data_IF_232330726254
#
_entry.id   IF_232330726254
#
_cell.length_a   1.000
_cell.length_b   1.000
_cell.length_c   1.000
_cell.angle_alpha   90.00
_cell.angle_beta   90.00
_cell.angle_gamma   90.00
#
_symmetry.space_group_name_H-M   'P 1'
#
loop_
_entity.id
_entity.type
_entity.pdbx_description
1 polymer ?
#
# COMPACT_ATOMS: atom_id res chain seq x y z
N UNK A 1 -4.75 -4.29 8.85
CA UNK A 1 -4.89 -2.98 8.27
C UNK A 1 -5.49 -3.63 7.04
N UNK A 2 -6.59 -3.06 6.57
CA UNK A 2 -6.88 -3.11 5.22
C UNK A 2 -6.46 -1.81 4.18
N UNK A 3 -5.89 -2.01 3.33
CA UNK A 3 -5.18 -0.88 2.07
C UNK A 3 -6.19 -0.62 0.64
N UNK A 4 -6.24 0.40 0.78
CA UNK A 4 -7.22 0.54 -0.73
C UNK A 4 -6.20 1.07 -1.28
N UNK A 5 -6.54 0.32 -2.90
CA UNK A 5 -5.80 0.85 -3.89
C UNK A 5 -5.98 2.66 -4.26
N UNK A 6 -5.64 2.51 -5.55
CA UNK A 6 -5.86 4.32 -6.05
C UNK A 6 -4.37 4.71 -6.16
N UNK A 7 -3.92 5.65 -5.57
CA UNK A 7 -3.57 6.26 -4.69
C UNK A 7 -5.33 7.02 -4.50
N UNK A 8 -5.49 7.50 -5.62
CA UNK A 8 -6.07 9.06 -5.39
C UNK A 8 -7.91 8.11 -5.32
N UNK A 9 -8.02 7.47 -4.46
CA UNK A 9 -9.13 6.63 -4.05
C UNK A 9 -9.55 7.06 -2.32
N UNK A 10 -10.87 6.88 -2.03
CA UNK A 10 -11.13 6.80 -0.53
C UNK A 10 -12.44 5.08 0.26
N UNK A 11 -12.13 5.05 1.11
CA UNK A 11 -12.79 4.28 2.11
C UNK A 11 -13.92 5.02 2.35
N UNK A 12 -15.04 3.78 2.28
CA UNK A 12 -16.50 4.87 2.95
C UNK A 12 -16.86 4.01 3.92
N UNK A 13 -17.55 4.33 4.78
CA UNK A 13 -18.31 3.60 5.78
C UNK A 13 -19.15 2.83 5.30
N UNK A 14 -19.38 1.79 4.71
CA UNK A 14 -20.47 0.91 4.07
C UNK A 14 -20.28 -0.48 4.21
N UNK A 15 -21.23 -1.02 4.14
CA UNK A 15 -21.30 -2.50 4.49
C UNK A 15 -20.68 -3.24 2.95
N UNK A 16 -20.08 -3.37 2.63
CA UNK A 16 -18.76 -4.30 1.75
C UNK A 16 -18.92 -5.29 1.53
N UNK A 17 -19.80 -6.56 0.85
CA UNK A 17 -19.24 -7.60 0.57
C UNK A 17 -17.96 -8.20 -0.82
N UNK A 18 -16.90 -7.61 -0.04
CA UNK A 18 -15.87 -7.37 -1.32
C UNK A 18 -15.18 -8.15 -1.15
N UNK A 19 -14.40 -9.07 -2.43
CA UNK A 19 -13.45 -10.07 -2.61
C UNK A 19 -12.54 -9.90 -1.17
N UNK A 20 -12.06 -8.97 -0.77
CA UNK A 20 -10.50 -8.67 0.45
C UNK A 20 -11.39 -8.91 1.56
N UNK A 21 -12.57 -9.54 1.72
CA UNK A 21 -12.74 -10.20 3.33
C UNK A 21 -13.07 -9.86 4.34
N UNK A 22 -12.98 -8.65 4.30
CA UNK A 22 -13.43 -7.25 5.55
C UNK A 22 -14.65 -8.16 6.31
N UNK A 23 -15.66 -8.23 5.75
CA UNK A 23 -16.86 -8.50 6.29
C UNK A 23 -16.61 -9.61 6.87
N UNK A 24 -16.45 -10.86 6.37
CA UNK A 24 -15.76 -11.71 7.27
C UNK A 24 -14.98 -11.98 8.09
N UNK A 25 -13.47 -11.28 8.01
CA UNK A 25 -12.56 -11.67 9.22
C UNK A 25 -13.53 -10.62 10.57
N UNK A 26 -14.39 -9.35 9.95
CA UNK A 26 -14.71 -8.90 11.40
C UNK A 26 -15.78 -10.21 11.97
N UNK A 27 -16.53 -10.95 11.24
CA UNK A 27 -17.19 -12.04 11.98
C UNK A 27 -16.55 -13.20 12.52
N UNK A 28 -15.02 -13.23 12.32
CA UNK A 28 -14.40 -14.00 13.04
C UNK A 28 -12.88 -13.55 14.03
N UNK A 29 -13.87 -12.55 14.22
CA UNK A 29 -13.45 -11.53 15.79
C UNK A 29 -12.13 -10.97 15.64
N UNK A 30 -11.92 -10.24 14.13
CA UNK A 30 -10.72 -9.37 14.14
C UNK A 30 -11.36 -7.97 14.02
N UNK A 31 -10.79 -7.21 14.65
CA UNK A 31 -10.30 -5.65 13.81
C UNK A 31 -10.24 -5.27 12.86
N UNK A 32 -11.08 -4.39 11.82
CA UNK A 32 -10.29 -4.50 10.43
C UNK A 32 -10.32 -2.65 10.22
N UNK A 33 -8.81 -2.36 10.27
CA UNK A 33 -8.81 -0.61 10.34
C UNK A 33 -8.59 -0.88 8.40
N UNK A 34 -9.34 0.25 7.50
CA UNK A 34 -9.68 0.97 6.43
C UNK A 34 -9.31 2.22 6.99
N UNK A 35 -7.63 2.29 6.61
CA UNK A 35 -7.90 4.21 6.47
C UNK A 35 -7.71 4.83 5.61
N UNK A 36 -8.09 5.75 5.22
CA UNK A 36 -7.92 6.99 4.35
C UNK A 36 -6.51 8.11 4.64
N UNK A 37 -5.23 7.38 4.30
CA UNK A 37 -4.09 8.10 4.54
C UNK A 37 -4.17 9.44 3.25
N UNK A 38 -3.12 10.06 3.42
CA UNK A 38 -2.81 11.48 3.08
C UNK A 38 -2.41 10.88 1.33
N UNK A 39 -3.56 11.29 -0.11
CA UNK A 39 -3.34 10.70 -1.11
C UNK A 39 -4.35 10.15 -1.24
N UNK A 40 -5.88 10.09 -0.49
CA UNK A 40 -6.91 9.75 -0.06
C UNK A 40 -8.07 10.55 -0.78
N UNK A 41 -8.93 10.63 -1.57
CA UNK A 41 -10.02 11.51 -2.13
C UNK A 41 -10.61 12.15 -0.67
N UNK A 42 -11.15 13.41 -0.93
CA UNK A 42 -12.49 13.59 -0.42
C UNK A 42 -12.23 14.53 0.94
N UNK A 43 -11.01 14.93 1.50
CA UNK A 43 -10.51 15.43 2.49
C UNK A 43 -9.65 16.58 1.92
N UNK A 44 -9.95 17.03 0.59
CA UNK A 44 -9.47 18.22 -0.07
C UNK A 44 -8.15 18.50 -1.04
N UNK A 45 -7.38 19.44 -1.41
CA UNK A 45 -6.56 18.82 -2.59
C UNK A 45 -5.25 19.02 -1.80
N UNK A 46 -5.28 19.38 -0.77
CA UNK A 46 -3.72 19.58 0.09
C UNK A 46 -3.43 18.01 0.32
N UNK A 47 -4.76 17.43 1.11
CA UNK A 47 -4.52 15.79 1.43
C UNK A 47 -4.85 14.79 0.38
N UNK A 48 -4.83 15.30 -0.99
CA UNK A 48 -4.74 14.31 -1.75
C UNK A 48 -3.36 14.65 -2.84
N UNK A 49 -2.91 15.43 -2.82
CA UNK A 49 -1.81 16.23 -3.97
C UNK A 49 -0.22 15.75 -2.76
N UNK A 50 -0.26 15.88 -1.37
CA UNK A 50 0.71 15.79 -0.26
C UNK A 50 1.78 14.69 -0.81
N UNK A 51 1.02 13.43 -1.14
CA UNK A 51 1.87 12.19 -1.78
C UNK A 51 3.03 12.59 -2.84
N UNK A 52 2.51 13.52 -3.84
CA UNK A 52 3.42 13.92 -5.15
C UNK A 52 5.38 13.68 -5.06
N UNK A 53 5.68 13.46 -5.19
CA UNK A 53 7.63 13.61 -4.63
C UNK A 53 7.57 12.86 -4.10
N UNK A 54 6.68 12.08 -2.68
CA UNK A 54 6.78 11.39 -1.47
C UNK A 54 6.12 10.44 -1.48
N UNK A 55 5.48 9.90 -2.21
CA UNK A 55 4.94 8.39 -2.13
C UNK A 55 5.65 7.56 -0.83
N UNK A 56 4.95 6.44 -0.73
CA UNK A 56 5.24 5.78 0.31
C UNK A 56 6.08 6.25 1.37
N UNK A 57 6.10 7.39 1.68
CA UNK A 57 6.62 8.03 2.63
C UNK A 57 5.67 8.43 3.69
N UNK A 58 4.35 9.38 3.57
CA UNK A 58 3.55 9.85 4.18
C UNK A 58 2.35 9.14 4.65
N UNK A 59 1.99 8.07 3.58
CA UNK A 59 1.20 7.46 3.52
C UNK A 59 1.27 5.68 4.84
N UNK A 60 2.62 5.75 4.32
CA UNK A 60 3.28 4.69 5.49
C UNK A 60 3.14 4.96 6.97
N UNK A 61 3.32 6.38 7.26
CA UNK A 61 4.07 6.84 8.57
C UNK A 61 2.05 6.82 9.02
N UNK A 62 0.81 7.36 7.74
CA UNK A 62 -0.13 7.42 8.38
C UNK A 62 -1.37 6.46 8.68
N UNK A 63 -0.34 4.93 7.93
CA UNK A 63 -0.94 3.76 8.43
C UNK A 63 -0.62 3.03 9.72
N UNK A 64 0.75 3.55 9.96
CA UNK A 64 1.29 3.35 11.50
C UNK A 64 0.68 3.99 12.01
N UNK A 65 0.53 4.93 12.23
CA UNK A 65 -0.13 5.64 13.20
C UNK A 65 -1.31 5.42 13.74
N UNK A 66 -2.06 4.85 12.49
CA UNK A 66 -3.61 4.37 12.64
C UNK A 66 -3.32 2.99 13.36
N UNK A 67 -2.37 1.66 12.86
CA UNK A 67 -1.67 0.97 13.79
C UNK A 67 -1.89 1.05 15.69
N UNK A 68 -0.73 1.88 15.42
CA UNK A 68 -0.55 2.38 16.72
C UNK A 68 -1.84 2.89 17.36
N UNK A 69 -2.71 3.40 16.75
CA UNK A 69 -4.25 4.26 17.81
C UNK A 69 -4.63 3.34 18.03
N UNK A 70 -4.41 1.72 17.66
CA UNK A 70 -6.16 0.74 17.79
C UNK A 70 -4.86 0.01 18.59
N UNK A 71 -3.54 -0.32 18.83
CA UNK A 71 -2.96 -0.57 20.05
C UNK A 71 -3.13 0.18 21.38
N UNK A 72 -3.35 1.37 21.01
CA UNK A 72 -3.27 2.39 22.30
C UNK A 72 -4.35 2.68 22.63
N UNK A 73 -5.84 1.93 22.28
CA UNK A 73 -7.16 2.08 22.22
C UNK A 73 -7.50 0.88 22.81
N UNK A 74 -6.29 -0.37 23.18
CA UNK A 74 -6.54 -2.10 23.47
C UNK A 74 -7.60 -2.56 22.74
N UNK A 75 -7.98 -1.86 21.09
CA UNK A 75 -9.14 -2.45 20.18
C UNK A 75 -8.21 -3.54 19.05
N UNK A 76 -6.77 -3.87 19.35
CA UNK A 76 -5.57 -4.18 18.63
C UNK A 76 -4.84 -5.07 19.51
N UNK A 77 -4.24 -6.24 18.64
CA UNK A 77 -3.28 -7.15 20.11
C UNK A 77 -1.86 -6.39 19.19
N UNK A 78 -1.41 -6.18 19.46
CA UNK A 78 0.35 -5.84 18.81
C UNK A 78 1.07 -6.92 18.29
N UNK A 79 0.74 -8.12 18.73
CA UNK A 79 1.55 -9.41 18.27
C UNK A 79 0.71 -10.04 17.57
N UNK A 80 -0.43 -9.18 16.87
CA UNK A 80 -1.47 -10.11 16.18
C UNK A 80 -1.99 -9.35 15.33
N UNK A 81 -0.98 -8.38 14.66
CA UNK A 81 -1.35 -7.74 13.58
C UNK A 81 -1.02 -8.23 12.11
N UNK A 82 -1.92 -7.79 11.32
CA UNK A 82 -1.69 -8.41 10.10
C UNK A 82 -1.57 -6.87 8.85
N UNK A 83 -1.48 -6.92 7.67
CA UNK A 83 -1.75 -5.97 6.77
C UNK A 83 -1.91 -6.34 5.20
N UNK A 84 -2.78 -6.12 4.25
CA UNK A 84 -2.79 -6.59 3.09
C UNK A 84 -3.35 -5.58 2.40
N UNK A 85 -3.80 -5.54 1.11
CA UNK A 85 -4.15 -4.60 0.11
C UNK A 85 -3.79 -5.01 -1.21
N UNK A 86 -4.82 -4.22 -2.17
CA UNK A 86 -4.28 -4.58 -3.58
C UNK A 86 -3.99 -2.99 -4.40
N UNK A 87 -3.44 -3.28 -5.61
CA UNK A 87 -2.91 -2.11 -6.37
C UNK A 87 -2.19 -1.29 -5.54
N UNK A 88 -2.33 0.02 -5.62
CA UNK A 88 -1.69 0.67 -4.63
C UNK A 88 -1.75 0.34 -2.95
N UNK A 89 -2.92 -0.27 -2.65
CA UNK A 89 -3.09 -1.23 -1.35
C UNK A 89 -1.78 -1.77 -1.21
N UNK A 90 -1.40 -3.26 -2.46
CA UNK A 90 -0.67 -3.96 -2.25
C UNK A 90 0.97 -3.64 -2.00
N UNK A 91 1.03 -1.92 -3.03
CA UNK A 91 2.58 -1.66 -2.96
C UNK A 91 2.76 -0.76 -1.41
N UNK A 92 2.10 -0.58 -1.36
CA UNK A 92 1.95 0.26 -0.01
C UNK A 92 2.71 -1.10 1.37
N UNK A 93 1.71 -2.35 1.23
CA UNK A 93 1.76 -3.23 1.76
C UNK A 93 3.48 -3.37 1.67
N UNK A 94 4.21 -3.31 0.63
CA UNK A 94 5.45 -4.31 0.50
C UNK A 94 6.36 -3.16 0.84
N UNK A 95 6.15 -1.79 0.87
CA UNK A 95 6.88 -0.85 1.60
C UNK A 95 6.50 -0.73 2.80
N UNK A 96 5.61 -1.36 3.52
CA UNK A 96 5.50 -1.33 5.21
C UNK A 96 6.08 -2.46 5.62
N UNK A 97 6.46 -3.74 4.95
CA UNK A 97 7.16 -4.92 5.34
C UNK A 97 8.49 -4.63 5.01
N UNK A 98 8.85 -3.76 4.44
CA UNK A 98 10.18 -3.74 4.18
C UNK A 98 10.80 -2.45 4.63
N UNK A 99 9.51 -1.67 5.63
CA UNK A 99 10.29 -1.02 6.57
C UNK A 99 9.81 -1.41 7.97
N UNK A 100 9.49 -2.30 8.74
CA UNK A 100 9.26 -2.66 9.73
C UNK A 100 8.21 -4.36 10.21
N UNK A 101 8.74 -4.66 11.20
CA UNK A 101 8.28 -6.15 11.65
C UNK A 101 7.44 -6.61 12.06
N UNK A 102 6.18 -5.34 12.65
CA UNK A 102 5.70 -4.98 13.41
C UNK A 102 4.06 -6.04 12.90
N UNK A 103 3.98 -6.34 11.83
CA UNK A 103 2.92 -7.10 11.13
C UNK A 103 3.39 -8.69 10.63
N UNK A 104 2.71 -9.82 11.56
CA UNK A 104 3.06 -11.05 11.63
C UNK A 104 2.22 -11.98 10.70
N UNK A 105 1.75 -10.81 9.72
CA UNK A 105 1.35 -11.31 8.18
C UNK A 105 1.08 -10.47 7.05
N UNK A 106 1.55 -10.45 5.80
CA UNK A 106 0.87 -9.79 5.03
C UNK A 106 0.23 -10.28 3.56
N UNK A 107 -0.70 -9.23 2.79
CA UNK A 107 -1.42 -10.16 2.07
C UNK A 107 -1.07 -8.88 0.35
N UNK A 108 -0.21 -9.11 -0.23
CA UNK A 108 0.03 -8.08 -1.25
C UNK A 108 -0.41 -8.57 -2.72
N UNK A 109 -1.49 -7.72 -3.31
CA UNK A 109 -2.05 -8.02 -4.11
C UNK A 109 -1.93 -7.13 -5.25
N UNK A 110 -1.37 -7.83 -6.78
CA UNK A 110 -1.16 -6.85 -7.69
C UNK A 110 -0.22 -5.47 -7.27
N UNK A 111 0.65 -5.55 -6.03
CA UNK A 111 1.42 -4.71 -5.62
C UNK A 111 2.95 -4.52 -6.19
N UNK A 112 2.99 -3.10 -6.94
CA UNK A 112 4.16 -2.69 -7.04
C UNK A 112 5.44 -3.03 -6.26
N UNK A 113 6.37 -3.10 -6.72
CA UNK A 113 7.58 -3.80 -6.20
C UNK A 113 9.40 -2.90 -6.61
N UNK A 114 9.04 -2.19 -7.77
CA UNK A 114 10.10 -1.72 -8.81
C UNK A 114 8.86 -0.35 -9.28
N UNK A 115 9.73 0.67 -9.00
CA UNK A 115 8.76 1.95 -9.74
C UNK A 115 9.36 2.01 -11.25
N UNK A 116 10.59 1.59 -11.47
CA UNK A 116 11.61 2.14 -12.65
C UNK A 116 10.81 0.90 -13.44
N UNK A 117 10.55 -0.68 -12.82
CA UNK A 117 10.14 -1.50 -13.89
C UNK A 117 8.30 -1.03 -13.97
N UNK A 118 8.26 -0.52 -12.83
CA UNK A 118 6.32 -0.24 -12.79
C UNK A 118 6.20 0.57 -14.05
N UNK A 119 7.22 1.69 -14.19
CA UNK A 119 7.07 2.62 -15.43
C UNK A 119 7.06 1.89 -16.88
N UNK A 120 8.10 0.95 -17.06
CA UNK A 120 8.36 0.62 -18.34
C UNK A 120 7.34 -0.23 -18.91
N UNK A 121 6.57 -0.59 -17.78
CA UNK A 121 5.70 -2.26 -18.34
C UNK A 121 4.21 -2.08 -17.90
N UNK A 122 4.07 -1.24 -17.23
CA UNK A 122 2.44 -0.92 -17.32
C UNK A 122 1.76 0.03 -18.51
N UNK A 123 0.71 -0.06 -18.77
CA UNK A 123 -0.27 0.48 -19.21
C UNK A 123 -0.45 1.94 -19.50
N UNK A 124 -0.38 2.92 -18.46
CA UNK A 124 -0.26 4.37 -17.56
C UNK A 124 0.93 4.93 -16.78
N UNK A 125 1.97 4.31 -17.67
CA UNK A 125 3.27 5.02 -16.84
C UNK A 125 3.26 6.31 -16.70
N UNK A 126 2.68 7.12 -16.95
CA UNK A 126 2.25 8.60 -16.72
C UNK A 126 2.04 9.42 -15.21
N UNK A 127 1.49 7.91 -14.21
CA UNK A 127 1.32 8.22 -12.76
C UNK A 127 2.83 8.01 -12.11
N UNK A 128 3.64 7.15 -12.74
CA UNK A 128 4.98 6.75 -11.77
C UNK A 128 5.78 8.03 -12.40
N UNK A 129 5.76 9.16 -13.41
CA UNK A 129 6.62 10.03 -13.85
C UNK A 129 5.49 11.41 -13.13
N UNK A 130 4.50 11.15 -12.45
CA UNK A 130 4.00 12.26 -11.85
C UNK A 130 4.13 12.28 -10.69
N UNK A 131 4.03 11.21 -9.97
CA UNK A 131 4.50 10.88 -8.70
C UNK A 131 5.74 11.14 -8.41
N UNK A 132 6.59 10.52 -8.84
CA UNK A 132 8.34 10.97 -8.74
C UNK A 132 8.79 12.13 -9.17
N UNK A 133 7.79 13.16 -9.89
CA UNK A 133 7.91 14.02 -10.86
C UNK A 133 9.21 14.13 -11.23
N UNK A 134 9.69 13.07 -12.10
CA UNK A 134 10.24 12.93 -13.70
C UNK A 134 10.19 11.76 -14.63
N UNK A 135 11.26 11.46 -15.01
CA UNK A 135 11.61 10.41 -15.75
C UNK A 135 12.74 9.59 -15.07
N UNK A 136 12.64 8.48 -15.27
CA UNK A 136 13.80 7.40 -15.13
C UNK A 136 14.92 7.57 -14.98
N UNK A 137 15.49 8.57 -15.93
CA UNK A 137 16.62 9.00 -16.40
C UNK A 137 17.06 10.20 -15.69
N UNK A 138 16.04 11.63 -14.90
CA UNK A 138 15.93 12.59 -14.52
C UNK A 138 15.15 12.42 -13.16
N UNK A 139 14.88 11.27 -12.44
CA UNK A 139 14.04 10.94 -10.97
C UNK A 139 15.16 9.88 -10.35
N UNK A 140 16.12 9.28 -11.09
CA UNK A 140 16.51 7.75 -10.53
C UNK A 140 16.29 7.41 -9.00
N UNK A 141 16.80 8.57 -8.13
CA UNK A 141 16.63 8.78 -7.12
C UNK A 141 15.66 8.61 -5.87
N UNK A 142 14.34 9.09 -6.63
CA UNK A 142 13.38 9.08 -6.40
C UNK A 142 12.59 7.57 -6.53
N UNK A 143 12.87 7.44 -7.50
CA UNK A 143 12.21 6.28 -8.37
C UNK A 143 12.59 5.36 -7.19
N UNK A 144 14.45 5.18 -7.06
CA UNK A 144 14.74 3.63 -6.20
C UNK A 144 14.31 4.26 -4.43
N UNK A 145 14.37 5.26 -4.22
CA UNK A 145 13.46 5.50 -2.67
C UNK A 145 11.73 5.09 -2.45
N UNK A 146 11.35 5.44 -3.79
CA UNK A 146 10.11 4.69 -4.30
C UNK A 146 9.62 3.15 -3.95
N UNK A 147 10.82 2.47 -4.24
CA UNK A 147 11.00 1.03 -4.58
C UNK A 147 11.18 0.10 -3.71
N UNK A 148 10.49 -0.64 -3.07
CA UNK A 148 10.05 -1.40 -1.81
C UNK A 148 11.42 -2.57 -2.29
N UNK A 149 12.13 -2.94 -3.62
CA UNK A 149 12.77 -3.92 -3.64
C UNK A 149 14.24 -3.30 -3.17
N UNK A 150 14.68 -2.51 -3.47
CA UNK A 150 15.66 -2.04 -3.02
C UNK A 150 16.36 -2.22 -1.33
N UNK A 151 14.86 -2.48 -0.60
CA UNK A 151 14.79 -2.62 1.20
C UNK A 151 14.40 -4.17 1.28
N UNK A 152 14.41 -5.30 -0.01
CA UNK A 152 14.23 -6.55 0.02
C UNK A 152 14.30 -7.32 1.13
N UNK A 153 15.63 -7.39 1.60
CA UNK A 153 16.36 -7.89 2.71
C UNK A 153 16.02 -7.69 4.07
N UNK A 154 15.24 -6.59 4.04
CA UNK A 154 14.42 -6.70 4.82
C UNK A 154 13.47 -7.06 5.68
N UNK A 155 12.68 -7.65 4.98
CA UNK A 155 11.39 -8.33 4.69
C UNK A 155 11.72 -9.57 5.51
N UNK A 156 11.05 -9.62 6.71
CA UNK A 156 11.02 -10.94 7.16
C UNK A 156 9.19 -11.37 7.52
N UNK A 157 8.25 -10.40 7.42
CA UNK A 157 6.98 -10.78 7.45
C UNK A 157 6.66 -11.85 6.70
N UNK A 158 5.91 -13.12 6.77
CA UNK A 158 5.32 -13.74 5.70
C UNK A 158 4.68 -13.42 5.08
N UNK A 159 4.47 -13.04 3.77
CA UNK A 159 3.40 -12.54 2.40
C UNK A 159 2.91 -13.70 1.78
N UNK A 160 1.88 -13.19 1.53
CA UNK A 160 1.25 -13.92 0.43
C UNK A 160 0.57 -12.64 -0.70
N UNK A 161 1.59 -13.09 -1.94
CA UNK A 161 1.53 -12.29 -3.22
C UNK A 161 0.65 -12.49 -4.37
N UNK A 162 -0.29 -12.17 -4.33
CA UNK A 162 -1.20 -12.53 -5.42
C UNK A 162 -1.11 -11.24 -6.66
N UNK A 163 -1.33 -12.45 -7.67
CA UNK A 163 -1.37 -11.06 -8.86
C UNK A 163 -2.68 -11.98 -10.00
N UNK A 164 -2.43 -11.05 -10.76
CA UNK A 164 -2.97 -11.03 -12.31
C UNK A 164 -2.20 -11.54 -13.08
N UNK A 165 -2.39 -13.16 -13.89
CA UNK A 165 -1.44 -13.10 -15.18
C UNK A 165 -1.80 -11.96 -16.24
N UNK A 166 -2.86 -11.61 -16.48
CA UNK A 166 -2.70 -10.81 -17.59
C UNK A 166 -3.21 -8.98 -17.12
N UNK A 167 -2.73 -8.90 -15.87
CA UNK A 167 -2.87 -7.31 -15.29
C UNK A 167 -2.07 -6.61 -16.18
N UNK A 168 -2.43 -5.69 -16.62
CA UNK A 168 -1.65 -4.56 -17.69
C UNK A 168 -1.19 -3.32 -16.67
N UNK A 169 -2.22 -3.00 -15.46
CA UNK A 169 -2.08 -2.28 -15.19
C UNK A 169 -1.03 -2.06 -13.59
N UNK A 170 -0.81 -3.35 -13.12
CA UNK A 170 0.49 -3.69 -12.45
C UNK A 170 0.71 -5.34 -12.36
N UNK A 171 1.52 -5.83 -14.00
CA UNK A 171 1.74 -6.54 -14.22
C UNK A 171 2.50 -7.73 -13.31
N UNK A 172 2.50 -8.65 -14.02
CA UNK A 172 2.76 -9.76 -12.98
C UNK A 172 4.23 -10.13 -12.60
N UNK A 173 4.84 -9.79 -13.32
CA UNK A 173 7.07 -9.70 -13.32
C UNK A 173 7.04 -8.46 -11.96
N UNK A 174 5.75 -7.73 -11.43
CA UNK A 174 6.10 -7.27 -10.05
C UNK A 174 6.05 -7.68 -8.73
N UNK A 175 5.45 -9.00 -9.69
CA UNK A 175 5.32 -10.14 -8.00
C UNK A 175 6.41 -11.18 -7.69
#
# INVERSE_FOLDING_TARGET
VDLHGGPTSARQAELQFSMYGRGLLSTQGWAVLSPNYRGSTGYGDKFLTDLIGRENDIEVQDILAGADAMIERGIADKDKLAVGGWSNGGYLTNCIIATTDIFKAASSGAGVFDQTMQWAIEDTPGHVVNYAQGLPWTAADELQDMSPIYEADNITTPTIIHVGAGDARVPAEQS
#
